data_IF_980747253630
#
_entry.id   IF_980747253630
#
_cell.length_a   1.000
_cell.length_b   1.000
_cell.length_c   1.000
_cell.angle_alpha   90.00
_cell.angle_beta   90.00
_cell.angle_gamma   90.00
#
_symmetry.space_group_name_H-M   'P 1'
#
loop_
_entity.id
_entity.type
_entity.pdbx_description
1 polymer ?
#
# COMPACT_ATOMS: atom_id res chain seq x y z
N UNK A 1 10.56 -5.21 -18.48
CA UNK A 1 10.37 -5.65 -17.50
C UNK A 1 9.96 -4.98 -16.33
N UNK A 2 11.13 -4.71 -15.90
CA UNK A 2 10.71 -4.24 -13.94
C UNK A 2 9.94 -2.88 -13.46
N UNK A 3 10.05 -2.39 -14.76
CA UNK A 3 9.14 -1.07 -15.38
C UNK A 3 7.91 -1.42 -15.38
N UNK A 4 7.40 -2.34 -15.91
CA UNK A 4 5.54 -2.77 -15.77
C UNK A 4 5.51 -3.37 -14.53
N UNK A 5 6.72 -4.20 -13.74
CA UNK A 5 6.35 -4.98 -12.16
C UNK A 5 5.78 -3.08 -11.32
N UNK A 6 6.63 -2.38 -11.44
CA UNK A 6 6.44 -1.40 -10.41
C UNK A 6 5.20 -1.16 -10.96
N UNK A 7 4.84 -0.85 -12.11
CA UNK A 7 4.07 0.28 -12.81
C UNK A 7 2.30 -0.50 -12.38
N UNK A 8 2.16 -1.84 -12.27
CA UNK A 8 1.60 -3.35 -11.86
C UNK A 8 0.89 -2.57 -10.49
N UNK A 9 2.11 -2.88 -9.53
CA UNK A 9 2.08 -2.86 -8.22
C UNK A 9 1.08 -1.85 -8.26
N UNK A 10 1.98 -0.71 -8.63
CA UNK A 10 1.03 0.73 -7.92
C UNK A 10 -0.46 0.96 -8.43
N UNK A 11 -0.32 0.65 -9.47
CA UNK A 11 -1.77 0.13 -10.38
C UNK A 11 -3.01 0.03 -9.07
N UNK A 12 -2.61 -1.31 -8.95
CA UNK A 12 -3.17 -1.97 -7.90
C UNK A 12 -3.21 -1.67 -6.57
N UNK A 13 -2.40 -1.22 -6.11
CA UNK A 13 -2.23 -0.44 -4.47
C UNK A 13 -3.12 0.49 -4.60
N UNK A 14 -2.67 1.48 -5.44
CA UNK A 14 -3.18 2.83 -5.48
C UNK A 14 -5.11 2.89 -5.64
N UNK A 15 -5.58 1.99 -6.41
CA UNK A 15 -7.18 1.52 -6.85
C UNK A 15 -7.74 0.72 -5.11
N UNK A 16 -7.04 -0.13 -4.86
CA UNK A 16 -7.44 -0.29 -3.18
C UNK A 16 -7.43 0.54 -2.14
N UNK A 17 -6.09 1.39 -1.85
CA UNK A 17 -6.22 2.60 -1.36
C UNK A 17 -7.53 3.57 -1.32
N UNK A 18 -7.22 4.22 -2.84
CA UNK A 18 -8.17 5.34 -2.65
C UNK A 18 -10.17 4.82 -2.25
N UNK A 19 -9.64 3.36 -3.10
CA UNK A 19 -11.47 3.17 -3.15
C UNK A 19 -11.60 2.92 -1.18
N UNK A 20 -11.16 2.05 -0.54
CA UNK A 20 -11.52 1.44 0.43
C UNK A 20 -10.82 2.55 1.68
N UNK A 21 -10.06 3.16 1.67
CA UNK A 21 -9.74 4.54 2.69
C UNK A 21 -9.84 5.64 2.09
N UNK A 22 -9.94 6.00 1.29
CA UNK A 22 -10.81 7.07 0.47
C UNK A 22 -9.58 8.37 1.01
N UNK A 23 -8.08 8.63 0.95
CA UNK A 23 -7.16 9.02 1.03
C UNK A 23 -6.33 9.00 -0.40
N UNK A 24 -5.56 10.45 -0.16
CA UNK A 24 -4.64 10.09 -1.35
C UNK A 24 -3.35 9.30 -1.28
N UNK A 25 -3.22 7.93 -1.97
CA UNK A 25 -2.14 6.96 -1.99
C UNK A 25 -1.01 7.43 -2.41
N UNK A 26 -0.31 6.92 -1.41
CA UNK A 26 1.28 6.78 -1.37
C UNK A 26 2.00 6.11 -1.06
N UNK A 27 3.29 5.01 -1.39
CA UNK A 27 3.90 4.20 -1.19
C UNK A 27 5.21 4.54 -1.61
N UNK A 28 6.37 4.20 -0.51
CA UNK A 28 7.68 3.74 -0.92
C UNK A 28 8.11 2.76 -1.75
N UNK A 29 8.08 2.20 -2.75
CA UNK A 29 8.42 0.96 -3.18
C UNK A 29 9.76 0.50 -3.37
N UNK A 30 10.22 -0.85 -3.11
CA UNK A 30 11.53 -0.91 -3.40
C UNK A 30 11.57 -2.69 -4.16
N UNK A 31 12.65 -2.88 -5.28
CA UNK A 31 12.56 -4.10 -5.89
C UNK A 31 13.58 -5.08 -5.12
N UNK A 32 12.94 -6.32 -4.77
CA UNK A 32 14.19 -7.14 -4.16
C UNK A 32 14.18 -8.22 -5.37
N UNK A 33 15.49 -8.64 -5.78
CA UNK A 33 15.27 -9.69 -6.98
C UNK A 33 15.59 -11.10 -6.17
N UNK A 34 16.52 -11.64 -4.87
CA UNK A 34 16.51 -12.38 -4.39
C UNK A 34 16.42 -12.90 -3.21
N UNK A 35 15.61 -13.86 -3.06
CA UNK A 35 15.64 -15.13 -1.26
C UNK A 35 16.76 -15.17 -0.92
N UNK A 36 16.82 -15.58 0.13
CA UNK A 36 17.71 -15.43 1.22
C UNK A 36 18.72 -16.53 1.03
N UNK A 37 18.33 -17.31 -0.17
CA UNK A 37 19.33 -18.47 -0.48
C UNK A 37 19.78 -17.90 -1.77
N UNK A 38 19.99 -16.51 -2.17
CA UNK A 38 20.35 -15.94 -3.24
C UNK A 38 19.76 -16.63 -4.54
N UNK A 39 18.45 -16.74 -4.93
CA UNK A 39 17.86 -17.76 -6.04
C UNK A 39 17.30 -16.22 -6.00
N UNK A 40 16.91 -16.26 -7.98
CA UNK A 40 15.84 -15.50 -8.34
C UNK A 40 14.39 -15.29 -7.36
N UNK A 41 14.35 -14.40 -6.87
CA UNK A 41 13.12 -14.09 -6.26
C UNK A 41 13.03 -12.74 -6.60
N UNK A 42 11.90 -12.44 -7.56
CA UNK A 42 11.99 -10.91 -8.04
C UNK A 42 10.26 -10.79 -7.46
N UNK A 43 10.80 -9.65 -6.47
CA UNK A 43 9.16 -8.78 -5.97
C UNK A 43 9.36 -7.24 -5.50
N UNK A 44 8.34 -6.71 -5.11
CA UNK A 44 8.53 -5.30 -4.32
C UNK A 44 8.08 -5.12 -3.61
N UNK A 45 8.47 -4.64 -2.34
CA UNK A 45 8.30 -3.96 -1.27
C UNK A 45 7.66 -2.61 -1.22
N UNK A 46 6.29 -2.55 -0.69
CA UNK A 46 5.39 -1.42 -1.08
C UNK A 46 5.51 -0.54 0.50
N UNK A 47 5.83 0.06 1.34
CA UNK A 47 5.73 0.41 2.43
C UNK A 47 4.68 1.89 2.23
N UNK A 48 3.46 1.50 2.89
CA UNK A 48 1.95 2.53 2.86
C UNK A 48 1.99 3.65 3.95
N UNK A 49 1.71 4.70 4.02
CA UNK A 49 1.40 5.63 5.24
C UNK A 49 0.08 5.09 5.86
N UNK A 50 -0.19 5.28 7.16
CA UNK A 50 -0.93 4.98 7.60
C UNK A 50 -2.55 5.75 7.35
N UNK A 51 -2.24 7.05 6.41
CA UNK A 51 -3.47 7.71 6.51
C UNK A 51 -2.61 8.65 5.65
N UNK A 52 -3.49 9.61 4.71
CA UNK A 52 -3.18 10.90 3.64
C UNK A 52 -4.35 11.99 3.77
N UNK A 53 -4.05 12.88 2.88
CA UNK A 53 -4.91 14.02 2.69
C UNK A 53 -6.13 12.99 2.68
N UNK A 54 -7.42 14.12 2.51
CA UNK A 54 -9.02 13.40 2.34
C UNK A 54 -9.45 13.55 0.87
N UNK A 55 -9.81 12.51 -0.19
CA UNK A 55 -10.20 12.87 -1.42
C UNK A 55 -11.62 13.33 -1.66
N UNK A 56 -12.38 13.29 -0.65
CA UNK A 56 -13.59 14.30 -0.30
C UNK A 56 -13.62 15.37 -0.17
N UNK A 57 -12.13 15.84 0.72
CA UNK A 57 -12.05 17.49 1.32
C UNK A 57 -10.65 17.42 1.44
N UNK A 58 -9.59 18.41 1.04
CA UNK A 58 -8.31 18.39 0.85
C UNK A 58 -7.66 19.04 1.86
N UNK A 59 -9.04 19.20 3.21
CA UNK A 59 -8.07 20.68 4.10
C UNK A 59 -8.11 19.48 5.31
N UNK A 60 -8.73 18.33 4.99
CA UNK A 60 -8.82 16.88 6.10
C UNK A 60 -7.66 16.19 6.01
N UNK A 61 -7.29 15.45 6.75
CA UNK A 61 -6.47 14.13 6.80
C UNK A 61 -7.43 13.21 7.37
N UNK A 62 -7.00 11.94 6.74
CA UNK A 62 -7.85 10.42 7.40
C UNK A 62 -6.80 9.48 7.48
N UNK A 63 -6.85 9.12 8.52
CA UNK A 63 -6.25 7.95 9.23
C UNK A 63 -6.41 6.59 8.51
N UNK A 64 -6.06 5.77 7.95
CA UNK A 64 -6.17 4.09 7.65
C UNK A 64 -7.02 3.84 8.73
N UNK A 65 -8.23 3.12 8.18
CA UNK A 65 -9.20 1.80 9.01
C UNK A 65 -8.56 0.78 9.13
N UNK A 66 -8.67 -0.32 9.65
CA UNK A 66 -8.82 -1.21 9.24
C UNK A 66 -9.86 -2.58 8.72
N UNK A 67 -9.76 -3.42 7.85
CA UNK A 67 -11.09 -4.40 7.59
C UNK A 67 -12.27 -3.92 8.60
N UNK A 68 -13.37 -4.25 8.14
CA UNK A 68 -14.51 -4.13 8.80
C UNK A 68 -14.48 -5.52 9.43
N UNK A 69 -13.99 -6.59 9.01
CA UNK A 69 -14.13 -8.11 9.58
C UNK A 69 -12.37 -7.87 10.63
N UNK A 70 -11.86 -7.10 10.71
CA UNK A 70 -11.00 -7.00 11.61
C UNK A 70 -11.01 -6.22 13.01
N UNK A 71 -10.80 -7.03 13.97
CA UNK A 71 -10.20 -5.69 15.22
C UNK A 71 -9.75 -4.50 15.04
N UNK A 72 -10.99 -3.81 15.75
CA UNK A 72 -10.68 -2.27 15.46
C UNK A 72 -9.69 -1.70 15.75
N UNK A 73 -8.60 -2.53 16.70
CA UNK A 73 -7.45 -1.94 17.49
C UNK A 73 -5.86 -2.28 17.18
N UNK A 74 -5.60 -2.42 15.54
CA UNK A 74 -4.78 -2.28 14.79
C UNK A 74 -3.99 -1.47 14.57
N UNK A 75 -2.94 -0.98 14.27
CA UNK A 75 -2.48 0.17 13.49
C UNK A 75 -1.85 -0.68 12.19
N UNK A 76 -2.15 -1.43 11.49
CA UNK A 76 -1.47 -1.60 10.42
C UNK A 76 -2.95 -2.42 9.25
N UNK A 77 -2.63 -1.91 8.03
CA UNK A 77 -3.81 -2.53 7.45
C UNK A 77 -4.12 -3.45 6.65
N UNK A 78 -3.04 -4.67 6.24
CA UNK A 78 -3.26 -5.82 5.96
C UNK A 78 -2.43 -7.02 7.13
N UNK A 79 -2.73 -7.91 7.38
CA UNK A 79 -2.22 -8.84 8.13
C UNK A 79 -0.81 -8.97 7.27
N UNK A 80 0.15 -8.81 8.05
CA UNK A 80 1.47 -9.23 8.17
C UNK A 80 2.05 -10.37 8.26
#
# INVERSE_FOLDING_TARGET
MFRLLFHSVWQSLRTVLESEQQFEAAAAMVLHTWNQHLESHVHVHAIVPGGGPSLKNSNRWRKATPPPHERPDRDWLVDA
#
